data_IF_086820309673
#
_entry.id   IF_086820309673
#
_cell.length_a   1.000
_cell.length_b   1.000
_cell.length_c   1.000
_cell.angle_alpha   90.00
_cell.angle_beta   90.00
_cell.angle_gamma   90.00
#
_symmetry.space_group_name_H-M   'P 1'
#
loop_
_entity.id
_entity.type
_entity.pdbx_description
1 polymer ?
#
# COMPACT_ATOMS: atom_id res chain seq x y z
N UNK A 1 -61.65 63.78 9.13
CA UNK A 1 -60.79 64.92 9.26
C UNK A 1 -59.42 64.16 10.31
N UNK A 2 -58.31 64.73 9.35
CA UNK A 2 -57.15 64.40 9.59
C UNK A 2 -56.44 65.23 10.82
N UNK A 3 -55.68 64.71 11.50
CA UNK A 3 -54.83 65.99 11.72
C UNK A 3 -53.52 64.98 12.70
N UNK A 4 -52.59 64.12 12.59
CA UNK A 4 -51.27 64.36 13.07
C UNK A 4 -50.59 65.26 13.80
N UNK A 5 -50.17 65.00 14.83
CA UNK A 5 -48.36 65.58 14.81
C UNK A 5 -47.69 65.26 16.28
N UNK A 6 -46.37 64.64 16.11
CA UNK A 6 -45.02 64.58 16.59
C UNK A 6 -44.80 65.13 17.58
N UNK A 7 -44.16 64.42 18.82
CA UNK A 7 -43.16 64.88 19.47
C UNK A 7 -42.33 63.86 20.32
N UNK A 8 -41.01 63.45 20.21
CA UNK A 8 -40.10 62.97 21.09
C UNK A 8 -39.42 63.73 22.09
N UNK A 9 -39.48 63.52 23.22
CA UNK A 9 -38.12 63.52 23.92
C UNK A 9 -38.86 62.58 25.47
N UNK A 10 -37.43 61.83 25.65
CA UNK A 10 -37.67 61.33 27.39
C UNK A 10 -36.69 62.22 28.05
N UNK A 11 -36.62 61.86 29.45
CA UNK A 11 -35.74 61.19 29.86
C UNK A 11 -36.20 60.53 31.75
N UNK A 12 -35.71 59.22 31.87
CA UNK A 12 -35.46 59.02 32.87
C UNK A 12 -36.35 58.52 34.91
N UNK A 13 -36.33 57.16 34.85
CA UNK A 13 -36.75 56.72 35.92
C UNK A 13 -37.51 56.65 36.57
N UNK A 14 -38.33 55.73 37.32
CA UNK A 14 -38.07 55.12 38.34
C UNK A 14 -38.99 53.63 38.79
N UNK A 15 -38.27 53.05 39.74
CA UNK A 15 -38.87 52.13 40.22
C UNK A 15 -39.44 50.94 39.55
N UNK A 16 -38.27 49.79 39.83
CA UNK A 16 -38.92 47.71 39.78
C UNK A 16 -38.62 47.20 40.90
N UNK A 17 -39.73 46.95 41.67
CA UNK A 17 -39.53 46.07 42.88
C UNK A 17 -38.36 45.21 43.31
N UNK A 18 -37.76 44.87 43.92
CA UNK A 18 -36.91 43.93 44.18
C UNK A 18 -37.80 42.29 44.10
N UNK A 19 -37.09 41.40 43.60
CA UNK A 19 -37.28 40.10 43.32
C UNK A 19 -37.62 39.19 44.66
N UNK A 20 -37.37 39.25 45.85
CA UNK A 20 -37.58 38.80 46.88
C UNK A 20 -38.89 38.99 47.63
N UNK A 21 -40.40 39.61 46.56
CA UNK A 21 -41.44 39.19 46.95
C UNK A 21 -42.33 38.22 46.24
N UNK A 22 -42.28 37.98 45.52
CA UNK A 22 -42.78 37.20 44.56
C UNK A 22 -42.72 35.48 45.30
N UNK A 23 -44.04 35.38 46.29
CA UNK A 23 -44.40 33.97 46.72
C UNK A 23 -44.97 33.39 45.30
N UNK A 24 -44.31 32.45 44.88
CA UNK A 24 -44.90 31.18 43.55
C UNK A 24 -46.33 30.68 44.36
N UNK A 25 -47.14 30.65 43.31
CA UNK A 25 -48.26 29.94 43.90
C UNK A 25 -47.99 28.21 43.97
N UNK A 26 -48.12 27.80 45.11
CA UNK A 26 -47.52 26.51 45.08
C UNK A 26 -48.32 25.32 44.02
N UNK A 27 -49.48 25.23 43.66
CA UNK A 27 -50.14 24.54 42.59
C UNK A 27 -49.54 24.09 41.20
N UNK A 28 -49.78 25.64 40.93
CA UNK A 28 -49.24 25.49 39.28
C UNK A 28 -47.34 25.25 39.81
N UNK A 29 -46.54 25.40 40.60
CA UNK A 29 -45.09 25.21 41.15
C UNK A 29 -44.82 23.59 41.26
N UNK A 30 -46.32 23.24 41.56
CA UNK A 30 -46.25 21.64 42.36
C UNK A 30 -46.28 20.81 40.48
N UNK A 31 -47.05 21.65 39.66
CA UNK A 31 -47.75 20.32 38.22
C UNK A 31 -46.36 20.68 37.29
N UNK A 32 -45.50 21.79 37.39
CA UNK A 32 -44.42 22.15 36.66
C UNK A 32 -43.48 20.64 37.13
N UNK A 33 -43.16 20.46 38.18
CA UNK A 33 -42.64 20.09 39.33
C UNK A 33 -42.56 18.27 38.89
N UNK A 34 -44.13 17.79 38.99
CA UNK A 34 -44.24 16.91 38.55
C UNK A 34 -44.08 16.29 36.99
N UNK A 35 -44.15 16.93 35.99
CA UNK A 35 -43.84 16.95 34.81
C UNK A 35 -42.68 16.90 34.65
N UNK A 36 -41.58 17.59 35.21
CA UNK A 36 -39.96 18.06 35.31
C UNK A 36 -39.35 16.31 35.59
N UNK A 37 -40.01 15.72 36.97
CA UNK A 37 -40.13 14.79 37.23
C UNK A 37 -40.11 13.15 36.55
N UNK A 38 -41.35 13.45 35.69
CA UNK A 38 -41.68 12.40 34.55
C UNK A 38 -40.71 12.29 33.51
N UNK A 39 -40.88 13.80 33.56
CA UNK A 39 -39.69 14.25 32.10
C UNK A 39 -38.19 13.40 32.08
N UNK A 40 -37.49 13.48 33.62
CA UNK A 40 -36.49 13.19 34.00
C UNK A 40 -36.96 11.73 33.91
N UNK A 41 -37.55 10.89 34.79
CA UNK A 41 -37.95 9.53 34.80
C UNK A 41 -37.82 8.92 33.56
N UNK A 42 -38.77 9.19 32.71
CA UNK A 42 -38.58 8.82 31.43
C UNK A 42 -37.14 9.02 30.62
N UNK A 43 -36.59 10.03 30.46
CA UNK A 43 -35.01 10.29 30.38
C UNK A 43 -34.67 8.68 30.64
N UNK A 44 -34.45 8.47 32.04
CA UNK A 44 -33.80 7.46 32.88
C UNK A 44 -33.91 6.18 32.32
N UNK A 45 -35.45 5.70 32.73
CA UNK A 45 -36.15 4.60 31.87
C UNK A 45 -35.21 4.05 30.28
N UNK A 46 -35.25 5.54 29.89
CA UNK A 46 -34.92 5.34 28.13
C UNK A 46 -33.82 5.30 28.30
N UNK A 47 -32.96 5.48 28.90
CA UNK A 47 -31.18 5.09 29.07
C UNK A 47 -31.28 4.08 29.73
N UNK A 48 -31.97 3.33 30.57
CA UNK A 48 -31.92 1.81 30.98
C UNK A 48 -32.26 0.64 29.95
N UNK A 49 -32.84 1.12 28.84
CA UNK A 49 -33.41 0.53 27.88
C UNK A 49 -32.19 0.34 27.27
N UNK A 50 -31.42 -1.11 27.15
CA UNK A 50 -30.26 -1.16 26.39
C UNK A 50 -30.61 -0.66 25.10
N UNK A 51 -30.14 0.09 24.24
CA UNK A 51 -30.04 0.16 22.88
C UNK A 51 -29.14 -0.76 22.28
N UNK A 52 -30.22 -1.44 21.00
CA UNK A 52 -30.02 -2.76 20.40
C UNK A 52 -28.95 -1.91 19.22
N UNK A 53 -27.64 -0.59 19.79
CA UNK A 53 -26.76 -0.56 19.09
C UNK A 53 -26.10 -1.93 19.02
N UNK A 54 -26.26 -2.53 18.22
CA UNK A 54 -25.15 -3.47 17.60
C UNK A 54 -23.53 -3.27 18.09
N UNK A 55 -22.99 -3.60 18.71
CA UNK A 55 -21.34 -3.12 19.02
C UNK A 55 -20.91 -3.70 17.91
N UNK A 56 -19.96 -2.83 17.24
CA UNK A 56 -19.35 -3.00 15.83
C UNK A 56 -19.02 -4.35 15.98
N UNK A 57 -18.80 -5.41 17.17
CA UNK A 57 -18.15 -6.82 17.10
C UNK A 57 -19.30 -7.51 16.56
N UNK A 58 -20.61 -7.54 16.95
CA UNK A 58 -21.56 -8.50 16.37
C UNK A 58 -21.88 -8.37 14.64
N UNK A 59 -21.51 -7.32 14.33
CA UNK A 59 -21.46 -7.19 12.69
C UNK A 59 -21.55 -8.48 11.97
N UNK A 60 -22.48 -8.55 11.36
CA UNK A 60 -21.82 -10.28 10.32
C UNK A 60 -21.57 -9.86 9.20
N UNK A 61 -20.17 -10.50 8.55
CA UNK A 61 -19.53 -9.86 7.75
C UNK A 61 -20.29 -10.96 6.32
N UNK A 62 -20.62 -12.15 6.99
CA UNK A 62 -21.14 -13.08 6.04
C UNK A 62 -21.97 -13.76 6.66
N UNK A 63 -23.00 -14.50 5.28
CA UNK A 63 -24.26 -14.92 5.84
C UNK A 63 -24.11 -16.26 5.06
N UNK A 64 -24.30 -17.51 5.88
CA UNK A 64 -24.81 -18.98 4.72
C UNK A 64 -25.79 -19.05 5.53
N UNK A 65 -27.03 -19.53 4.30
CA UNK A 65 -28.31 -19.81 5.00
C UNK A 65 -28.42 -19.56 6.23
N UNK A 66 -28.61 -18.17 6.69
CA UNK A 66 -28.86 -17.80 7.64
C UNK A 66 -28.12 -17.80 9.00
N UNK A 67 -27.19 -18.41 8.52
CA UNK A 67 -25.70 -18.56 10.14
C UNK A 67 -25.25 -17.56 9.40
N UNK A 68 -24.98 -16.61 10.98
CA UNK A 68 -23.62 -15.11 10.62
C UNK A 68 -22.37 -15.58 10.91
N UNK A 69 -21.59 -15.08 9.97
CA UNK A 69 -19.82 -15.05 10.25
C UNK A 69 -19.87 -13.76 11.05
N UNK A 70 -19.32 -13.37 12.06
CA UNK A 70 -19.13 -12.19 12.88
C UNK A 70 -17.76 -11.31 12.54
N UNK A 71 -17.42 -10.24 12.83
CA UNK A 71 -16.37 -9.59 12.73
C UNK A 71 -15.39 -9.73 13.37
N UNK A 72 -16.16 -10.45 14.95
CA UNK A 72 -15.12 -10.46 15.95
C UNK A 72 -14.49 -11.91 15.69
N UNK A 73 -15.87 -12.59 14.83
CA UNK A 73 -14.83 -14.63 14.66
C UNK A 73 -13.99 -14.14 13.49
N UNK A 74 -14.14 -13.19 12.23
CA UNK A 74 -12.92 -13.15 11.68
C UNK A 74 -11.77 -12.21 11.81
N UNK A 75 -11.48 -11.38 12.58
CA UNK A 75 -10.89 -10.78 13.25
C UNK A 75 -10.21 -11.54 14.06
N UNK A 76 -10.64 -12.09 14.96
CA UNK A 76 -9.80 -13.36 16.06
C UNK A 76 -9.14 -14.83 15.20
N UNK A 77 -9.88 -14.91 13.92
CA UNK A 77 -9.11 -15.83 13.18
C UNK A 77 -8.03 -15.35 12.43
N UNK A 78 -7.96 -13.85 12.11
CA UNK A 78 -6.54 -13.00 11.60
C UNK A 78 -6.21 -13.09 12.61
N UNK A 79 -6.05 -12.52 13.90
CA UNK A 79 -4.81 -11.91 14.52
C UNK A 79 -4.27 -13.36 15.24
N UNK A 80 -4.98 -14.91 15.31
CA UNK A 80 -4.21 -15.95 15.46
C UNK A 80 -3.85 -16.26 13.79
N UNK A 81 -3.88 -16.35 12.98
CA UNK A 81 -2.88 -16.72 11.93
C UNK A 81 -1.75 -15.75 11.49
N UNK A 82 -2.19 -13.62 11.75
CA UNK A 82 -1.16 -13.40 11.47
C UNK A 82 -0.73 -12.54 12.13
N UNK A 83 -1.67 -12.11 13.56
CA UNK A 83 -1.10 -11.21 14.46
C UNK A 83 0.12 -11.57 14.99
N UNK A 84 1.05 -12.21 15.29
CA UNK A 84 2.33 -11.94 15.58
C UNK A 84 3.58 -11.03 14.71
N UNK A 85 2.98 -11.62 13.19
CA UNK A 85 3.85 -11.49 11.97
C UNK A 85 3.51 -9.60 12.30
N UNK A 86 2.70 -9.32 11.52
CA UNK A 86 1.85 -8.50 11.74
C UNK A 86 2.46 -7.01 12.89
N UNK A 87 2.36 -7.68 14.27
CA UNK A 87 2.42 -6.99 15.13
C UNK A 87 4.39 -6.32 15.32
N UNK A 88 4.66 -7.91 15.25
CA UNK A 88 6.16 -7.92 14.80
C UNK A 88 7.07 -6.69 14.34
N UNK A 89 6.34 -6.42 12.89
CA UNK A 89 6.85 -5.73 11.77
C UNK A 89 6.14 -4.01 12.00
N UNK A 90 4.85 -3.82 12.70
CA UNK A 90 4.66 -2.45 13.07
C UNK A 90 5.61 -2.55 14.37
N UNK A 91 5.75 -3.20 15.35
CA UNK A 91 7.07 -2.84 16.36
C UNK A 91 8.23 -3.05 15.84
N UNK A 92 8.98 -3.34 14.96
CA UNK A 92 10.31 -3.01 13.85
C UNK A 92 10.60 -1.79 13.35
N UNK A 93 9.24 -1.68 12.65
CA UNK A 93 9.51 -0.31 12.40
C UNK A 93 9.37 1.09 13.23
N UNK A 94 8.64 0.87 13.95
CA UNK A 94 8.45 1.96 15.51
C UNK A 94 9.73 2.26 16.27
N UNK A 95 10.19 0.49 16.43
CA UNK A 95 11.73 0.53 17.06
C UNK A 95 12.84 1.38 15.90
N UNK A 96 12.86 1.14 14.91
CA UNK A 96 13.50 2.00 13.84
C UNK A 96 13.56 3.29 13.31
N UNK A 97 12.27 3.55 13.44
CA UNK A 97 12.06 5.13 13.24
C UNK A 97 12.21 5.96 14.80
N UNK A 98 12.48 4.71 16.03
CA UNK A 98 13.00 5.72 16.84
C UNK A 98 14.78 5.72 17.35
N UNK A 99 15.48 5.00 16.46
CA UNK A 99 16.85 4.73 16.50
C UNK A 99 17.47 5.30 15.34
N UNK A 100 16.34 5.91 13.75
CA UNK A 100 16.59 6.70 13.08
C UNK A 100 16.60 8.54 14.05
N UNK A 101 16.07 8.81 14.51
CA UNK A 101 15.75 9.99 15.11
C UNK A 101 16.94 9.99 16.25
N UNK A 102 17.27 8.91 17.17
CA UNK A 102 18.49 9.06 18.17
C UNK A 102 19.65 9.30 17.53
N UNK A 103 20.00 8.22 16.42
CA UNK A 103 21.21 8.51 15.60
C UNK A 103 21.41 9.57 14.80
N UNK A 104 20.21 10.27 14.78
CA UNK A 104 20.15 11.30 13.69
C UNK A 104 20.53 11.24 11.96
N UNK A 105 20.12 9.78 12.17
CA UNK A 105 19.52 9.45 10.66
C UNK A 105 18.76 9.90 9.92
N UNK A 106 18.74 10.46 8.83
CA UNK A 106 17.79 10.42 7.56
C UNK A 106 17.85 10.09 6.54
N UNK A 107 16.51 9.33 6.01
CA UNK A 107 16.54 8.64 4.91
C UNK A 107 15.29 9.47 3.76
N UNK A 108 15.60 10.24 2.84
CA UNK A 108 15.13 11.04 2.16
C UNK A 108 13.64 9.90 0.85
N UNK A 109 12.62 10.50 0.26
CA UNK A 109 12.42 9.75 -0.67
C UNK A 109 13.27 9.35 -2.11
N UNK A 110 14.07 10.30 -2.16
CA UNK A 110 15.01 10.07 -3.27
C UNK A 110 16.11 8.58 -3.31
N UNK A 111 16.20 8.53 -1.79
CA UNK A 111 16.99 6.80 -1.55
C UNK A 111 16.38 6.05 -1.47
N UNK A 112 15.14 6.14 -1.10
CA UNK A 112 14.11 4.85 -0.87
C UNK A 112 13.43 4.98 -2.76
N UNK A 113 13.38 5.70 -3.89
CA UNK A 113 13.13 5.70 -4.75
C UNK A 113 14.20 4.94 -5.47
N UNK A 114 15.47 5.76 -5.52
CA UNK A 114 16.88 3.98 -6.08
C UNK A 114 16.51 2.86 -5.65
N UNK A 115 16.49 3.08 -3.81
CA UNK A 115 16.65 1.43 -3.40
C UNK A 115 15.48 0.45 -4.12
N UNK A 116 14.08 1.17 -4.98
CA UNK A 116 12.91 0.23 -4.71
C UNK A 116 13.80 0.23 -6.84
N UNK A 117 14.06 0.86 -7.15
CA UNK A 117 14.28 1.07 -8.46
C UNK A 117 15.91 -0.06 -8.89
N UNK A 118 16.27 -0.01 -7.34
CA UNK A 118 17.49 -1.73 -8.13
C UNK A 118 16.77 -2.94 -7.48
N UNK A 119 16.23 -2.75 -6.30
CA UNK A 119 15.10 -3.99 -5.89
C UNK A 119 14.36 -4.56 -7.51
N UNK A 120 13.71 -3.44 -7.89
CA UNK A 120 13.22 -4.08 -9.55
C UNK A 120 13.74 -4.53 -10.72
N UNK A 121 14.86 -4.31 -10.64
CA UNK A 121 16.08 -4.42 -11.51
C UNK A 121 16.53 -6.35 -10.93
N UNK A 122 16.68 -6.36 -9.85
CA UNK A 122 17.28 -7.64 -9.39
C UNK A 122 16.49 -8.56 -9.60
N UNK A 123 14.70 -8.35 -9.10
CA UNK A 123 13.84 -9.54 -8.84
C UNK A 123 13.22 -9.53 -10.45
N UNK A 124 13.89 -11.09 -10.32
CA UNK A 124 13.15 -12.60 -11.00
C UNK A 124 11.53 -11.91 -11.12
N UNK A 125 10.42 -11.49 -12.25
CA UNK A 125 9.40 -11.32 -11.89
C UNK A 125 8.10 -12.09 -11.57
N UNK A 126 8.64 -13.30 -10.70
CA UNK A 126 7.92 -14.50 -9.93
C UNK A 126 7.61 -14.22 -8.70
N UNK A 127 8.55 -13.40 -7.76
CA UNK A 127 8.11 -13.10 -6.52
C UNK A 127 7.13 -12.16 -6.10
N UNK A 128 5.85 -12.81 -5.57
CA UNK A 128 4.50 -12.61 -5.73
C UNK A 128 4.58 -11.90 -3.86
N UNK A 129 5.86 -12.01 -3.62
CA UNK A 129 5.64 -11.40 -2.12
C UNK A 129 5.63 -9.82 -1.60
N UNK A 130 6.26 -9.32 -3.10
CA UNK A 130 6.38 -7.38 -3.14
C UNK A 130 5.02 -7.28 -3.84
N UNK A 131 4.62 -7.78 -4.99
CA UNK A 131 3.62 -7.40 -5.64
C UNK A 131 2.17 -7.20 -4.73
N UNK A 132 2.15 -7.80 -3.47
CA UNK A 132 0.92 -8.05 -2.48
C UNK A 132 1.04 -6.75 -1.85
N UNK A 133 1.92 -5.64 -1.52
CA UNK A 133 2.16 -4.60 -0.69
C UNK A 133 1.84 -3.11 -1.66
N UNK A 134 1.09 -2.44 -0.64
CA UNK A 134 0.43 -1.28 -1.46
C UNK A 134 2.05 -0.80 -1.39
N UNK A 135 1.69 0.43 -2.45
CA UNK A 135 3.53 1.32 -2.24
C UNK A 135 3.61 1.98 -1.43
N UNK A 136 2.58 2.15 -0.28
CA UNK A 136 3.01 2.83 0.82
C UNK A 136 3.60 2.00 1.95
N UNK A 137 3.18 0.37 1.72
CA UNK A 137 4.10 -0.32 2.07
C UNK A 137 4.83 -0.74 2.54
N UNK A 138 5.08 -0.78 0.91
CA UNK A 138 6.36 -1.24 0.35
C UNK A 138 7.97 -0.03 0.83
N UNK A 139 7.47 1.16 0.65
CA UNK A 139 7.95 2.35 0.77
C UNK A 139 7.94 2.09 2.09
N UNK A 140 7.46 2.04 3.09
CA UNK A 140 7.71 2.14 4.31
C UNK A 140 8.26 0.89 4.89
N UNK A 141 8.28 -0.22 4.17
CA UNK A 141 9.60 -1.65 4.28
C UNK A 141 10.66 -1.23 3.82
N UNK A 142 11.22 -0.40 2.93
CA UNK A 142 12.38 0.07 2.58
C UNK A 142 13.25 0.80 3.27
N UNK A 143 12.14 1.90 4.04
CA UNK A 143 12.91 2.78 4.59
C UNK A 143 13.49 2.53 6.20
N UNK A 144 12.62 1.37 6.22
CA UNK A 144 12.59 0.56 7.59
C UNK A 144 14.03 0.30 7.75
N UNK A 145 14.13 -0.39 6.63
CA UNK A 145 15.32 -1.39 6.06
C UNK A 145 16.58 -0.79 5.71
N UNK A 146 16.31 0.61 5.07
CA UNK A 146 17.90 1.75 5.14
C UNK A 146 18.03 2.23 5.98
N UNK A 147 16.67 2.39 7.18
CA UNK A 147 17.28 2.81 8.75
C UNK A 147 18.34 1.79 9.30
N UNK A 148 18.08 0.89 8.94
CA UNK A 148 18.67 -0.21 9.86
C UNK A 148 19.80 -0.26 9.44
N UNK A 149 20.44 -0.40 7.90
CA UNK A 149 21.67 -0.69 7.65
C UNK A 149 22.39 0.59 7.76
N UNK A 150 21.61 1.82 7.69
CA UNK A 150 22.64 3.13 7.67
C UNK A 150 23.14 3.15 9.02
N UNK A 151 22.05 2.76 10.35
CA UNK A 151 22.36 2.02 11.78
C UNK A 151 23.75 1.14 11.65
N UNK A 152 24.13 0.20 11.06
CA UNK A 152 24.81 -0.49 11.11
C UNK A 152 25.98 -0.09 10.27
N UNK A 153 25.86 0.48 9.66
CA UNK A 153 27.20 1.16 8.30
C UNK A 153 27.94 2.13 9.47
N UNK A 154 27.36 2.70 10.40
CA UNK A 154 27.82 3.86 11.25
C UNK A 154 29.13 4.00 11.58
N UNK A 155 29.68 2.96 11.87
CA UNK A 155 31.16 2.90 12.22
C UNK A 155 31.95 2.17 11.47
N UNK A 156 31.45 1.46 9.87
CA UNK A 156 32.01 1.26 9.06
C UNK A 156 33.15 1.91 8.40
N UNK A 157 33.94 1.93 8.26
CA UNK A 157 34.61 2.94 7.57
C UNK A 157 35.21 2.31 5.86
N UNK A 158 34.50 2.84 5.00
CA UNK A 158 35.02 2.10 3.37
C UNK A 158 35.79 3.56 2.76
N UNK A 159 36.51 2.63 1.80
CA UNK A 159 37.33 4.16 1.18
C UNK A 159 36.84 4.08 -0.37
N UNK A 160 36.92 5.21 -0.68
CA UNK A 160 36.34 5.73 -1.82
C UNK A 160 36.79 4.82 -3.12
N UNK A 161 38.17 4.02 -3.04
CA UNK A 161 38.68 3.47 -4.03
C UNK A 161 37.70 1.65 -4.29
N UNK A 162 37.54 1.85 -3.16
CA UNK A 162 36.63 0.38 -3.14
C UNK A 162 35.27 0.84 -3.65
N UNK A 163 34.63 1.71 -3.51
CA UNK A 163 33.73 2.41 -3.42
C UNK A 163 33.48 2.64 -5.21
N UNK A 164 34.62 3.41 -5.39
CA UNK A 164 34.73 3.17 -6.82
C UNK A 164 35.22 1.79 -7.91
N UNK A 165 35.78 1.13 -7.23
CA UNK A 165 36.11 -0.56 -7.91
C UNK A 165 34.83 -1.49 -7.94
N UNK A 166 34.22 -1.22 -7.13
CA UNK A 166 32.43 -1.61 -7.49
C UNK A 166 31.29 -1.35 -8.11
N UNK A 167 31.50 0.31 -7.87
CA UNK A 167 30.67 0.50 -9.10
C UNK A 167 31.09 0.11 -10.74
N UNK A 168 32.54 0.30 -10.73
CA UNK A 168 32.95 0.05 -12.35
C UNK A 168 32.98 -1.71 -12.40
N UNK A 169 33.12 -2.31 -11.45
CA UNK A 169 32.58 -3.86 -12.17
C UNK A 169 31.47 -4.32 -11.71
N UNK A 170 30.57 -3.33 -11.35
CA UNK A 170 29.72 -3.80 -11.07
C UNK A 170 28.24 -2.76 -11.93
N UNK A 171 28.81 -2.16 -13.38
CA UNK A 171 28.04 -1.27 -13.65
C UNK A 171 26.86 -1.50 -14.38
N UNK A 172 26.59 -2.87 -14.56
CA UNK A 172 25.44 -3.44 -15.01
C UNK A 172 24.10 -3.33 -14.07
N UNK A 173 24.34 -3.55 -12.83
CA UNK A 173 23.46 -2.89 -11.60
C UNK A 173 22.85 -2.25 -11.82
N UNK A 174 23.19 -0.88 -11.94
CA UNK A 174 23.04 0.57 -11.99
C UNK A 174 22.45 0.58 -13.37
N UNK A 175 22.17 0.14 -14.09
CA UNK A 175 21.67 0.52 -15.18
C UNK A 175 20.27 -0.40 -15.45
N UNK A 176 19.44 0.10 -15.34
CA UNK A 176 18.25 -0.78 -15.17
C UNK A 176 17.16 -0.41 -16.45
N UNK A 177 16.83 -1.44 -17.60
CA UNK A 177 16.49 -1.53 -18.32
C UNK A 177 15.25 -1.36 -18.57
N UNK A 178 14.18 -0.47 -19.59
CA UNK A 178 13.05 -0.63 -19.58
C UNK A 178 12.52 -2.03 -19.93
N UNK A 179 11.46 -2.44 -19.15
CA UNK A 179 10.85 -3.60 -19.03
C UNK A 179 9.52 -3.56 -19.39
N UNK A 180 8.57 -4.59 -19.84
CA UNK A 180 7.30 -4.46 -20.33
C UNK A 180 6.81 -5.74 -19.32
N UNK A 181 5.36 -5.19 -19.34
CA UNK A 181 4.64 -6.04 -18.60
C UNK A 181 3.76 -6.86 -20.14
N UNK A 182 4.31 -8.06 -20.58
CA UNK A 182 3.89 -8.28 -21.85
C UNK A 182 2.92 -10.13 -21.15
N UNK A 183 1.79 -10.24 -22.41
CA UNK A 183 0.92 -11.62 -22.41
C UNK A 183 1.18 -11.89 -24.00
N UNK A 184 1.00 -13.18 -24.07
CA UNK A 184 1.55 -14.09 -25.32
C UNK A 184 0.45 -14.85 -25.66
N UNK A 185 -0.10 -14.29 -27.29
CA UNK A 185 -0.70 -16.14 -27.84
C UNK A 185 -0.01 -16.31 -28.74
N UNK A 186 0.44 -17.49 -28.74
CA UNK A 186 1.24 -18.25 -29.91
C UNK A 186 0.31 -19.69 -30.66
N UNK A 187 0.61 -19.44 -31.85
CA UNK A 187 0.15 -20.39 -32.88
C UNK A 187 0.58 -21.03 -34.04
N UNK A 188 0.59 -22.32 -33.79
CA UNK A 188 1.16 -23.34 -34.81
C UNK A 188 1.46 -22.72 -36.73
N UNK A 189 -0.03 -21.82 -36.63
CA UNK A 189 0.13 -21.39 -38.40
C UNK A 189 -0.54 -19.72 -38.16
N UNK A 190 -0.10 -19.12 -39.39
CA UNK A 190 -0.66 -18.26 -39.68
C UNK A 190 -2.56 -17.65 -39.77
N UNK A 191 -2.53 -18.83 -40.15
CA UNK A 191 -4.49 -18.67 -40.46
C UNK A 191 -5.30 -19.13 -38.45
N UNK A 192 -4.68 -19.43 -37.68
CA UNK A 192 -5.10 -19.47 -36.38
C UNK A 192 -4.58 -18.49 -36.10
N UNK A 193 -3.27 -17.80 -35.74
CA UNK A 193 -3.29 -16.42 -35.62
C UNK A 193 -4.14 -15.56 -35.88
N UNK A 194 -4.38 -15.38 -37.33
CA UNK A 194 -5.26 -14.41 -37.88
C UNK A 194 -6.40 -14.75 -37.01
N UNK A 195 -6.67 -15.46 -37.43
CA UNK A 195 -8.18 -15.66 -36.40
C UNK A 195 -8.16 -15.20 -35.03
N UNK A 196 -7.50 -15.28 -34.28
CA UNK A 196 -7.25 -15.02 -32.79
C UNK A 196 -6.94 -13.34 -32.79
N UNK A 197 -6.94 -12.83 -33.97
CA UNK A 197 -6.50 -11.01 -33.99
C UNK A 197 -7.51 -10.76 -34.32
N UNK A 198 -8.10 -11.54 -35.24
CA UNK A 198 -9.67 -10.94 -35.07
C UNK A 198 -10.86 -11.09 -34.31
N UNK A 199 -11.30 -11.94 -33.63
CA UNK A 199 -11.57 -12.63 -32.12
C UNK A 199 -11.16 -10.99 -31.20
N UNK A 200 -9.67 -10.90 -31.27
CA UNK A 200 -9.27 -9.60 -30.01
C UNK A 200 -9.99 -8.20 -30.61
N UNK A 201 -10.08 -7.96 -31.80
CA UNK A 201 -10.16 -7.01 -32.56
C UNK A 201 -11.98 -6.82 -32.21
N UNK A 202 -12.60 -8.04 -32.05
CA UNK A 202 -14.50 -7.95 -31.85
C UNK A 202 -14.54 -7.98 -30.21
N UNK A 203 -13.33 -7.62 -29.89
CA UNK A 203 -13.66 -7.29 -28.38
C UNK A 203 -13.78 -8.46 -27.39
N UNK A 204 -13.24 -9.75 -27.75
CA UNK A 204 -12.93 -10.96 -26.94
C UNK A 204 -11.34 -10.33 -25.99
N UNK A 205 -11.91 -11.16 -24.89
CA UNK A 205 -10.43 -10.85 -23.79
C UNK A 205 -9.54 -11.74 -24.02
N UNK A 206 -8.26 -10.85 -24.02
CA UNK A 206 -7.13 -11.66 -24.60
C UNK A 206 -6.88 -12.93 -23.56
N UNK A 207 -6.85 -12.72 -22.04
CA UNK A 207 -6.48 -13.42 -21.35
C UNK A 207 -7.13 -15.10 -21.41
N UNK A 208 -8.99 -14.62 -22.00
CA UNK A 208 -9.68 -16.15 -22.54
C UNK A 208 -8.83 -16.84 -24.14
N UNK A 209 -8.91 -16.21 -24.82
CA UNK A 209 -8.24 -16.46 -25.84
C UNK A 209 -6.82 -17.24 -25.71
N UNK A 210 -5.91 -16.70 -24.86
CA UNK A 210 -4.62 -17.00 -24.98
C UNK A 210 -4.87 -19.12 -23.93
N UNK A 211 -6.01 -18.87 -23.18
CA UNK A 211 -6.14 -20.40 -22.08
C UNK A 211 -7.03 -21.04 -23.46
N UNK A 212 -7.61 -20.40 -24.64
CA UNK A 212 -8.10 -21.55 -25.33
C UNK A 212 -7.61 -21.95 -26.89
N UNK A 213 -6.92 -20.94 -27.28
CA UNK A 213 -6.26 -21.19 -28.30
C UNK A 213 -4.23 -20.95 -28.25
N UNK A 214 -3.85 -20.92 -27.16
CA UNK A 214 -2.60 -20.72 -27.28
C UNK A 214 -1.68 -21.69 -27.42
N UNK A 215 -0.97 -22.32 -28.08
CA UNK A 215 0.18 -23.36 -28.24
C UNK A 215 0.88 -23.34 -27.12
N UNK A 216 1.35 -22.20 -26.99
CA UNK A 216 2.30 -21.77 -25.32
C UNK A 216 1.80 -22.12 -23.83
N UNK A 217 1.48 -23.53 -24.26
CA UNK A 217 0.94 -24.02 -22.70
C UNK A 217 1.51 -23.52 -21.02
N UNK A 218 2.83 -23.18 -20.98
CA UNK A 218 2.97 -22.36 -19.94
C UNK A 218 2.52 -21.45 -19.41
N UNK A 219 2.55 -20.06 -20.24
CA UNK A 219 2.03 -18.60 -20.09
C UNK A 219 0.40 -19.04 -20.46
N UNK A 220 -0.08 -19.65 -21.48
CA UNK A 220 -1.77 -19.96 -21.14
C UNK A 220 -2.72 -19.97 -20.50
N UNK A 221 -2.20 -21.19 -19.40
CA UNK A 221 -2.76 -21.41 -18.29
C UNK A 221 -3.10 -19.81 -17.09
N UNK A 222 -1.86 -18.85 -17.57
CA UNK A 222 -1.82 -17.91 -17.02
C UNK A 222 -2.47 -16.92 -17.38
N UNK A 223 -2.91 -16.95 -18.94
CA UNK A 223 -3.97 -15.85 -19.64
C UNK A 223 -2.94 -15.39 -20.70
N UNK A 224 -2.01 -16.16 -20.90
CA UNK A 224 -0.96 -15.37 -21.59
C UNK A 224 0.43 -14.90 -20.67
N UNK A 225 0.22 -14.37 -19.57
CA UNK A 225 1.13 -13.59 -19.44
C UNK A 225 2.39 -14.36 -19.06
N UNK A 226 3.39 -13.48 -19.31
CA UNK A 226 4.93 -13.92 -19.25
C UNK A 226 5.94 -13.33 -18.44
N UNK A 227 4.89 -12.04 -17.87
CA UNK A 227 5.91 -11.17 -16.59
C UNK A 227 6.25 -10.01 -17.31
N UNK A 228 6.90 -9.50 -16.54
CA UNK A 228 8.15 -8.06 -17.48
C UNK A 228 9.23 -9.10 -18.08
N UNK A 229 9.59 -8.28 -19.05
CA UNK A 229 10.47 -9.05 -20.44
C UNK A 229 11.32 -7.51 -20.71
N UNK A 230 12.83 -8.12 -20.82
CA UNK A 230 13.89 -6.90 -21.45
C UNK A 230 14.04 -6.65 -22.35
N UNK A 231 14.79 -5.72 -22.93
CA UNK A 231 15.15 -5.77 -24.34
C UNK A 231 16.19 -6.90 -24.77
N UNK A 232 16.90 -7.14 -23.95
CA UNK A 232 18.30 -8.06 -24.38
C UNK A 232 18.03 -9.27 -23.08
N UNK A 233 16.92 -9.97 -23.32
CA UNK A 233 16.63 -10.95 -22.25
C UNK A 233 16.83 -12.22 -22.82
N UNK A 234 17.92 -12.70 -22.50
CA UNK A 234 18.51 -14.32 -22.99
C UNK A 234 17.44 -15.33 -23.84
N UNK A 235 16.28 -15.53 -23.01
CA UNK A 235 15.26 -17.01 -23.03
C UNK A 235 14.40 -16.32 -23.31
N UNK A 236 14.17 -15.30 -24.28
CA UNK A 236 13.24 -15.35 -25.27
C UNK A 236 13.19 -14.56 -26.28
N UNK A 237 12.35 -14.71 -27.22
CA UNK A 237 12.72 -14.83 -28.76
C UNK A 237 12.76 -13.37 -29.41
N UNK A 238 13.81 -12.72 -30.23
CA UNK A 238 14.25 -11.43 -30.47
C UNK A 238 12.86 -11.25 -31.50
N UNK A 239 11.74 -11.81 -31.74
CA UNK A 239 11.28 -10.97 -32.47
C UNK A 239 10.20 -10.86 -31.74
N UNK A 240 9.62 -11.05 -30.49
CA UNK A 240 9.23 -10.88 -28.65
C UNK A 240 9.73 -9.51 -28.59
N UNK A 241 11.32 -9.40 -28.34
CA UNK A 241 11.34 -8.58 -27.71
C UNK A 241 11.59 -7.15 -28.61
N UNK A 242 11.90 -7.49 -29.99
CA UNK A 242 11.85 -6.20 -30.79
C UNK A 242 10.50 -5.65 -31.09
N UNK A 243 9.22 -6.09 -30.75
CA UNK A 243 8.19 -6.23 -30.82
C UNK A 243 7.37 -5.25 -29.83
N UNK A 244 7.99 -5.88 -28.79
CA UNK A 244 7.08 -5.33 -27.51
C UNK A 244 7.86 -4.35 -27.10
N UNK A 245 9.22 -4.08 -27.74
CA UNK A 245 9.50 -2.88 -27.42
C UNK A 245 8.69 -1.02 -28.06
N UNK A 246 8.29 -1.56 -29.17
CA UNK A 246 7.66 -0.84 -30.01
C UNK A 246 6.24 -0.32 -29.64
N UNK A 247 5.59 -1.25 -28.82
CA UNK A 247 4.44 -0.96 -28.13
C UNK A 247 4.20 -0.04 -27.27
N UNK A 248 2.84 0.41 -27.07
CA UNK A 248 2.62 1.76 -26.41
C UNK A 248 1.77 0.41 -25.16
N UNK A 249 1.90 1.46 -24.14
CA UNK A 249 1.36 0.39 -22.79
C UNK A 249 -0.39 0.35 -23.42
N UNK A 250 -0.96 -0.58 -23.24
CA UNK A 250 -2.41 -1.41 -23.60
C UNK A 250 -2.35 -1.44 -25.03
N UNK A 251 -1.20 -1.61 -25.80
CA UNK A 251 -1.16 -1.85 -27.36
C UNK A 251 -1.27 -3.69 -27.68
N UNK A 252 -1.85 -4.21 -28.58
CA UNK A 252 -1.50 -5.54 -29.20
C UNK A 252 -1.10 -5.84 -30.36
N UNK A 253 0.05 -6.48 -30.39
CA UNK A 253 0.77 -6.37 -32.06
C UNK A 253 -0.23 -7.54 -33.08
N UNK A 254 0.73 -6.66 -34.07
CA UNK A 254 -0.03 -7.72 -35.27
C UNK A 254 0.59 -9.08 -35.25
N UNK A 255 0.31 -10.17 -35.73
CA UNK A 255 1.01 -11.38 -35.48
C UNK A 255 2.44 -11.57 -36.01
N UNK A 256 3.37 -11.93 -35.08
CA UNK A 256 4.77 -11.49 -35.29
C UNK A 256 5.15 -12.87 -35.26
N UNK A 257 6.28 -13.29 -36.53
CA UNK A 257 6.00 -14.69 -36.44
C UNK A 257 8.02 -15.06 -35.74
N UNK A 258 7.79 -15.78 -34.54
CA UNK A 258 9.15 -16.21 -34.00
C UNK A 258 10.09 -16.91 -34.99
N UNK A 259 11.09 -17.39 -34.34
CA UNK A 259 12.45 -17.52 -34.52
C UNK A 259 11.94 -19.64 -35.11
N UNK A 260 11.40 -20.04 -34.20
CA UNK A 260 11.08 -21.53 -34.54
C UNK A 260 10.01 -21.72 -35.50
N UNK A 261 9.33 -20.49 -35.98
CA UNK A 261 8.41 -20.67 -37.38
C UNK A 261 6.61 -20.32 -36.90
N UNK A 262 6.65 -20.44 -35.80
CA UNK A 262 5.31 -20.56 -35.29
C UNK A 262 4.33 -18.77 -34.87
N UNK A 263 3.46 -18.86 -34.76
CA UNK A 263 3.17 -16.76 -34.50
C UNK A 263 2.59 -16.74 -33.77
N UNK A 264 2.87 -15.15 -33.07
CA UNK A 264 2.58 -15.14 -31.73
C UNK A 264 1.74 -13.67 -31.97
N UNK A 265 0.79 -13.27 -30.91
CA UNK A 265 0.51 -11.58 -30.75
C UNK A 265 0.98 -11.50 -29.32
N UNK A 266 1.36 -10.65 -29.16
CA UNK A 266 1.82 -10.09 -27.87
C UNK A 266 1.06 -8.61 -27.22
N UNK A 267 0.85 -8.71 -26.62
CA UNK A 267 -0.18 -7.66 -25.95
C UNK A 267 1.10 -6.82 -24.22
N UNK A 268 1.20 -5.65 -24.50
CA UNK A 268 1.53 -4.50 -23.31
C UNK A 268 0.84 -4.30 -22.76
N UNK A 269 0.78 -4.61 -21.27
CA UNK A 269 -0.15 -4.19 -20.12
C UNK A 269 0.62 -3.01 -19.03
N UNK A 270 1.46 -3.18 -19.11
CA UNK A 270 2.26 -2.04 -18.45
C UNK A 270 4.14 -2.38 -18.83
N UNK A 271 4.35 -0.85 -18.75
CA UNK A 271 5.72 -0.43 -19.41
C UNK A 271 6.32 0.17 -18.02
N UNK A 272 7.46 -0.18 -17.53
CA UNK A 272 8.47 0.40 -16.36
C UNK A 272 9.44 1.23 -17.43
N UNK A 273 9.56 2.55 -17.29
CA UNK A 273 10.60 3.05 -17.83
C UNK A 273 12.38 2.50 -17.36
N UNK A 274 12.98 2.54 -17.91
CA UNK A 274 14.56 2.56 -17.64
C UNK A 274 14.86 3.47 -17.19
N UNK A 275 16.21 3.24 -16.33
CA UNK A 275 16.77 4.17 -15.65
C UNK A 275 18.46 3.59 -15.36
N UNK A 276 19.14 4.86 -15.49
CA UNK A 276 20.61 4.22 -15.17
C UNK A 276 21.06 5.74 -14.16
N UNK A 277 21.73 5.38 -13.66
CA UNK A 277 22.56 5.91 -12.21
C UNK A 277 23.92 6.27 -12.68
N UNK A 278 24.21 7.28 -12.54
CA UNK A 278 25.60 7.59 -12.84
C UNK A 278 26.34 7.16 -10.82
N UNK A 279 27.83 7.15 -10.83
CA UNK A 279 28.54 7.08 -9.87
C UNK A 279 28.00 8.05 -8.87
N UNK A 280 27.90 9.05 -8.91
CA UNK A 280 27.80 10.21 -7.81
C UNK A 280 25.96 9.96 -6.99
N UNK A 281 25.25 8.99 -7.88
CA UNK A 281 23.74 8.92 -7.68
C UNK A 281 23.59 7.89 -6.56
N UNK A 282 25.12 7.06 -7.05
CA UNK A 282 24.34 5.52 -6.07
C UNK A 282 26.12 5.57 -5.08
N UNK A 283 27.03 6.18 -5.30
CA UNK A 283 28.61 6.30 -4.06
C UNK A 283 27.52 5.94 -2.96
N UNK A 284 26.88 6.67 -2.64
CA UNK A 284 26.17 6.58 -0.63
C UNK A 284 25.31 5.06 -0.52
N UNK A 285 24.86 4.72 -1.63
CA UNK A 285 23.87 3.29 -1.63
C UNK A 285 25.50 1.84 -1.76
N UNK A 286 26.50 1.90 -2.47
CA UNK A 286 27.70 1.54 -2.56
C UNK A 286 28.07 0.95 -1.26
N UNK A 287 28.75 2.69 -0.65
CA UNK A 287 29.27 2.54 0.26
C UNK A 287 28.28 1.62 1.68
N UNK A 288 26.77 2.04 1.74
CA UNK A 288 25.98 1.55 2.72
C UNK A 288 26.21 -0.33 2.28
N UNK A 289 26.08 -0.59 0.57
CA UNK A 289 25.87 -2.07 0.75
C UNK A 289 27.79 -2.48 1.05
N UNK A 290 28.58 -2.22 0.63
CA UNK A 290 29.95 -2.25 1.19
C UNK A 290 29.96 -2.50 2.46
N UNK A 291 29.24 -1.94 3.45
CA UNK A 291 29.37 -1.65 5.12
C UNK A 291 28.40 -2.99 5.36
N UNK A 292 27.40 -3.23 4.85
CA UNK A 292 26.59 -4.09 5.57
C UNK A 292 27.07 -5.73 4.93
N UNK A 293 27.90 -5.66 3.80
CA UNK A 293 28.51 -6.93 3.63
C UNK A 293 29.77 -7.19 4.62
N UNK A 294 30.13 -6.25 5.17
CA UNK A 294 31.02 -6.62 5.95
C UNK A 294 30.58 -7.06 7.80
N UNK A 295 29.25 -7.34 7.59
CA UNK A 295 28.90 -7.95 8.64
C UNK A 295 28.63 -9.45 8.70
N UNK A 296 29.05 -10.07 9.09
CA UNK A 296 29.13 -11.49 9.60
C UNK A 296 27.51 -11.87 10.00
N UNK A 297 27.01 -11.51 9.70
CA UNK A 297 25.22 -11.61 10.56
C UNK A 297 24.14 -10.98 9.59
N UNK A 298 22.87 -11.82 9.11
CA UNK A 298 21.83 -11.05 8.88
C UNK A 298 21.43 -10.60 9.96
N UNK A 299 21.61 -9.01 10.50
CA UNK A 299 20.85 -8.26 11.36
C UNK A 299 19.96 -8.06 11.07
N UNK A 300 18.61 -8.25 11.95
CA UNK A 300 17.58 -7.78 12.04
C UNK A 300 16.67 -6.53 13.05
N UNK A 301 16.23 -6.16 12.95
CA UNK A 301 15.93 -4.74 13.62
C UNK A 301 15.17 -5.25 15.33
N UNK A 302 15.01 -6.66 15.75
CA UNK A 302 14.70 -7.28 16.79
C UNK A 302 15.97 -7.15 17.35
N UNK A 303 17.46 -6.73 17.32
CA UNK A 303 18.35 -7.23 18.01
C UNK A 303 18.76 -5.90 18.70
N UNK A 304 17.49 -4.57 18.36
CA UNK A 304 17.43 -3.43 18.73
C UNK A 304 16.45 -3.26 20.15
N UNK A 305 15.26 -4.48 20.16
CA UNK A 305 14.37 -4.11 21.22
C UNK A 305 14.77 -3.70 22.44
N UNK A 306 15.92 -4.38 22.88
CA UNK A 306 16.28 -4.68 23.82
C UNK A 306 16.79 -2.87 24.14
N UNK A 307 17.14 -2.46 23.55
CA UNK A 307 17.36 -1.11 23.77
C UNK A 307 16.17 0.13 23.87
N UNK A 308 15.33 -0.21 23.56
CA UNK A 308 14.21 0.43 23.16
C UNK A 308 13.06 -0.03 23.97
N UNK A 309 13.27 -0.72 25.15
CA UNK A 309 12.61 -1.35 26.08
C UNK A 309 11.21 -1.73 25.57
N UNK A 310 11.01 -2.73 24.47
CA UNK A 310 9.51 -3.52 23.64
C UNK A 310 9.44 -3.89 24.79
N UNK A 311 7.97 -3.56 25.28
CA UNK A 311 7.22 -4.46 25.54
C UNK A 311 6.16 -4.76 24.68
N UNK A 312 5.91 -6.39 24.06
CA UNK A 312 4.73 -6.45 23.07
C UNK A 312 4.18 -7.75 23.70
N UNK A 313 2.66 -7.88 23.27
CA UNK A 313 2.14 -8.86 23.84
C UNK A 313 1.95 -10.02 23.64
N UNK A 314 2.85 -10.61 22.23
CA UNK A 314 3.39 -12.14 22.48
C UNK A 314 4.46 -12.68 23.25
N UNK A 315 4.75 -12.03 24.44
CA UNK A 315 5.93 -11.94 25.50
C UNK A 315 6.93 -11.89 25.48
N UNK A 316 8.29 -12.27 26.04
CA UNK A 316 10.09 -11.84 25.62
C UNK A 316 9.98 -12.03 24.44
N UNK A 317 10.97 -11.08 23.27
CA UNK A 317 11.28 -11.21 22.64
C UNK A 317 12.41 -12.36 22.07
N UNK A 318 13.01 -12.89 22.01
CA UNK A 318 13.84 -14.16 21.89
C UNK A 318 14.72 -13.85 20.95
#
# INVERSE_FOLDING_TARGET
MKSTRNIRTTPTSSTKTPLSQRRLKTKPALTVLAILLAGNLFWFIMWLLPSKDKSNNDEAVATIDGDEITRQQWLAKMESMYGKETLQGLVNEAVMEKAAKEHKISVSDEEIDLELALMRSAQDTTDRTFQSLSDKELRQKVRTQLILEKVLAKDIIITDEAVQSFYQDNQSLYNIPTSYRTSMIVADSKENIDSVLQELQNGSEFSVLARERSTDTPSASLGGDIGFIVEQQANIDSAILKTVAKLEKGATSEAVVLSDGRHAILHVSEIKEGQSFTFEDVAEHIKRVLAVEQLSASITPEIFWADYKVNWFYGEAK
#
